data_IF_172909485684
#
_entry.id   IF_172909485684
#
_cell.length_a   1.000
_cell.length_b   1.000
_cell.length_c   1.000
_cell.angle_alpha   90.00
_cell.angle_beta   90.00
_cell.angle_gamma   90.00
#
_symmetry.space_group_name_H-M   'P 1'
#
loop_
_entity.id
_entity.type
_entity.pdbx_description
1 polymer ?
#
# COMPACT_ATOMS: atom_id res chain seq x y z
N UNK A 1 9.13 21.74 4.92
CA UNK A 1 8.31 20.98 5.78
C UNK A 1 8.31 19.86 5.71
N UNK A 2 8.64 19.36 6.65
CA UNK A 2 9.45 17.59 6.76
C UNK A 2 8.23 16.77 5.82
N UNK A 3 7.04 16.70 6.29
CA UNK A 3 5.85 15.91 5.64
C UNK A 3 5.59 16.67 4.27
N UNK A 4 6.01 17.89 3.74
CA UNK A 4 5.98 18.82 2.26
C UNK A 4 4.74 19.60 2.55
N UNK A 5 4.23 20.55 1.72
CA UNK A 5 3.77 22.14 1.92
C UNK A 5 2.24 21.59 1.89
N UNK A 6 1.54 22.33 2.59
CA UNK A 6 0.34 22.07 3.33
C UNK A 6 -0.41 22.33 2.23
N UNK A 7 -0.15 23.01 0.95
CA UNK A 7 -1.04 23.36 -0.18
C UNK A 7 -1.29 22.08 -0.96
N UNK A 8 -0.08 21.83 -1.36
CA UNK A 8 0.44 20.15 -1.87
C UNK A 8 -0.30 18.84 -1.26
N UNK A 9 -0.55 19.00 0.51
CA UNK A 9 -1.76 18.03 1.16
C UNK A 9 -2.68 17.63 0.91
N UNK A 10 -3.30 19.09 1.07
CA UNK A 10 -4.78 20.05 0.94
C UNK A 10 -5.21 19.51 -0.55
N UNK A 11 -4.75 19.31 -1.77
CA UNK A 11 -4.81 19.08 -3.27
C UNK A 11 -5.00 17.65 -3.42
N UNK A 12 -4.07 16.78 -2.40
CA UNK A 12 -4.07 15.21 -2.59
C UNK A 12 -5.35 14.97 -1.98
N UNK A 13 -5.73 15.62 -1.25
CA UNK A 13 -6.72 15.39 0.20
C UNK A 13 -7.97 15.57 -0.77
N UNK A 14 -8.41 16.77 -1.50
CA UNK A 14 -9.12 17.30 -2.46
C UNK A 14 -9.25 16.23 -3.64
N UNK A 15 -8.07 15.39 -4.26
CA UNK A 15 -7.98 14.87 -4.97
C UNK A 15 -9.21 12.95 -4.83
N UNK A 16 -9.13 12.79 -3.43
CA UNK A 16 -9.10 11.53 -2.80
C UNK A 16 -11.07 11.78 -2.90
N UNK A 17 -11.03 13.22 -1.89
CA UNK A 17 -12.70 13.39 -2.00
C UNK A 17 -13.56 13.56 -2.87
N UNK A 18 -12.77 14.05 -4.57
CA UNK A 18 -13.35 13.78 -5.47
C UNK A 18 -13.85 12.37 -6.33
N UNK A 19 -12.45 11.46 -5.34
CA UNK A 19 -12.67 9.64 -5.72
C UNK A 19 -13.81 9.08 -4.60
N UNK A 20 -14.12 9.98 -4.15
CA UNK A 20 -15.41 8.90 -3.05
C UNK A 20 -14.93 8.81 -1.73
N UNK A 21 -12.87 8.91 -2.03
CA UNK A 21 -12.58 8.89 -0.31
C UNK A 21 -12.16 9.60 0.38
N UNK A 22 -12.58 9.80 1.28
CA UNK A 22 -11.91 11.16 2.52
C UNK A 22 -10.58 10.26 3.26
N UNK A 23 -9.49 11.30 3.17
CA UNK A 23 -8.28 11.19 3.59
C UNK A 23 -7.49 12.42 4.35
N UNK A 24 -7.46 12.65 5.17
CA UNK A 24 -6.77 13.99 6.13
C UNK A 24 -5.43 14.84 5.51
N UNK A 25 -5.27 15.78 5.42
CA UNK A 25 -4.19 16.11 4.68
C UNK A 25 -2.69 16.31 5.60
N UNK A 26 -3.29 16.02 6.61
CA UNK A 26 -2.20 15.52 7.48
C UNK A 26 -1.86 13.72 7.33
N UNK A 27 -2.38 12.86 7.13
CA UNK A 27 -2.35 11.70 7.41
C UNK A 27 -1.08 11.44 5.89
N UNK A 28 -0.74 12.58 4.61
CA UNK A 28 0.04 12.79 4.09
C UNK A 28 1.31 13.23 3.80
N UNK A 29 2.02 12.65 3.36
CA UNK A 29 3.51 12.76 3.57
C UNK A 29 4.17 12.49 2.31
N UNK A 30 4.31 13.49 1.54
CA UNK A 30 4.90 14.03 -0.06
C UNK A 30 6.05 13.35 0.09
N UNK A 31 7.14 13.21 -0.72
CA UNK A 31 8.47 12.52 -0.99
C UNK A 31 8.75 12.95 -2.32
N UNK A 32 9.90 11.60 -2.72
CA UNK A 32 10.47 12.27 -4.01
C UNK A 32 10.47 10.67 -4.55
N UNK A 33 9.57 9.80 -4.66
CA UNK A 33 9.36 8.55 -5.01
C UNK A 33 9.21 7.75 -4.22
N UNK A 34 8.36 6.68 -4.97
CA UNK A 34 7.37 5.48 -4.05
C UNK A 34 8.32 4.65 -4.44
N UNK A 35 9.27 4.57 -5.10
CA UNK A 35 10.08 3.88 -4.62
C UNK A 35 11.39 3.94 -3.47
N UNK A 36 11.00 5.45 -3.10
CA UNK A 36 12.14 5.49 -1.84
C UNK A 36 11.42 5.36 -0.54
N UNK A 37 10.32 5.20 -1.06
CA UNK A 37 8.95 5.29 0.28
C UNK A 37 8.87 3.63 0.77
N UNK A 38 8.57 2.56 -0.82
CA UNK A 38 8.25 1.35 -0.13
C UNK A 38 9.67 0.47 0.39
N UNK A 39 10.77 1.74 -0.06
CA UNK A 39 12.20 0.68 0.27
C UNK A 39 12.39 1.06 2.16
N UNK A 40 12.09 2.71 2.26
CA UNK A 40 12.57 3.39 3.47
C UNK A 40 11.81 2.47 4.42
N UNK A 41 10.54 2.65 4.05
CA UNK A 41 9.17 1.92 5.26
C UNK A 41 9.66 0.23 6.18
N UNK A 42 10.32 -0.12 5.08
CA UNK A 42 10.81 -1.32 5.71
C UNK A 42 11.27 -1.28 7.32
N UNK A 43 12.18 0.06 7.08
CA UNK A 43 13.02 0.34 9.00
C UNK A 43 12.10 0.39 9.96
N UNK A 44 10.59 0.70 9.52
CA UNK A 44 9.72 1.07 10.78
C UNK A 44 9.19 -0.70 11.61
N UNK A 45 9.60 -1.83 10.58
CA UNK A 45 9.18 -3.05 11.35
C UNK A 45 9.92 -3.63 11.37
N UNK A 46 10.08 -4.92 12.41
CA UNK A 46 11.18 -5.42 12.72
C UNK A 46 11.56 -6.40 11.86
N UNK A 47 12.85 -7.24 11.97
CA UNK A 47 13.55 -7.54 11.22
C UNK A 47 12.34 -9.09 10.98
N UNK A 48 12.05 -9.76 12.16
CA UNK A 48 11.60 -11.22 12.17
C UNK A 48 9.91 -10.97 11.59
N UNK A 49 9.60 -10.30 11.25
CA UNK A 49 7.94 -10.00 10.88
C UNK A 49 8.17 -10.52 9.37
N UNK A 50 6.56 -11.37 8.83
CA UNK A 50 6.61 -12.41 7.86
C UNK A 50 6.19 -11.42 6.68
N UNK A 51 6.57 -11.69 5.50
CA UNK A 51 6.43 -10.15 4.57
C UNK A 51 5.26 -11.35 3.42
N UNK A 52 4.47 -10.98 2.72
CA UNK A 52 3.24 -11.52 1.96
C UNK A 52 3.78 -10.62 0.92
N UNK A 53 4.03 -11.30 -0.48
CA UNK A 53 4.42 -10.83 -1.50
C UNK A 53 3.47 -11.61 -2.42
N UNK A 54 2.43 -10.89 -3.68
CA UNK A 54 2.02 -11.61 -4.51
C UNK A 54 3.29 -11.72 -6.09
N UNK A 55 3.25 -12.88 -6.34
CA UNK A 55 4.09 -13.46 -7.62
C UNK A 55 3.20 -13.56 -8.88
N UNK A 56 3.68 -12.73 -10.07
CA UNK A 56 4.56 -11.71 -10.07
C UNK A 56 4.08 -10.57 -10.17
N UNK A 57 5.27 -9.57 -9.35
CA UNK A 57 4.92 -8.32 -8.43
C UNK A 57 6.42 -7.58 -8.87
N UNK A 58 6.24 -6.23 -8.56
CA UNK A 58 7.25 -5.03 -8.73
C UNK A 58 8.38 -5.63 -8.18
N UNK A 59 9.69 -6.11 -8.50
CA UNK A 59 10.29 -6.39 -7.58
C UNK A 59 11.29 -5.81 -6.75
N UNK A 60 10.89 -4.01 -6.36
CA UNK A 60 11.67 -3.51 -5.33
C UNK A 60 11.27 -4.01 -4.17
N UNK A 61 9.78 -4.29 -3.80
CA UNK A 61 9.29 -5.27 -2.65
C UNK A 61 10.02 -6.68 -1.99
N UNK A 62 10.39 -7.47 -3.09
CA UNK A 62 11.35 -8.76 -2.43
C UNK A 62 12.72 -7.93 -2.17
N UNK A 63 13.29 -7.20 -3.11
CA UNK A 63 14.56 -6.88 -2.88
C UNK A 63 14.82 -6.13 -1.77
N UNK A 64 14.33 -5.24 -0.93
CA UNK A 64 14.41 -4.69 -0.11
C UNK A 64 14.10 -5.13 1.14
N UNK A 65 13.26 -6.35 1.01
CA UNK A 65 12.97 -6.72 2.08
C UNK A 65 13.72 -8.17 2.49
N UNK A 66 14.70 -8.51 1.69
CA UNK A 66 16.20 -9.67 1.19
C UNK A 66 16.81 -9.02 1.50
N UNK A 67 17.16 -7.74 1.34
CA UNK A 67 18.23 -7.07 1.81
C UNK A 67 17.92 -6.77 3.45
N UNK A 68 16.86 -6.26 3.77
CA UNK A 68 16.48 -6.31 5.35
C UNK A 68 16.61 -7.46 6.14
N UNK A 69 16.79 -8.76 5.13
CA UNK A 69 16.89 -10.53 6.04
C UNK A 69 15.42 -10.51 6.55
N UNK A 70 14.63 -9.99 6.25
CA UNK A 70 13.09 -10.13 6.37
C UNK A 70 12.61 -11.52 5.45
N UNK A 71 11.52 -12.98 6.25
CA UNK A 71 11.28 -13.97 5.90
C UNK A 71 10.13 -13.50 4.80
N UNK A 72 10.07 -13.83 3.49
CA UNK A 72 8.95 -13.97 2.67
C UNK A 72 8.45 -15.08 2.05
N UNK A 73 7.30 -14.86 2.24
CA UNK A 73 6.04 -15.70 1.68
C UNK A 73 5.62 -15.16 0.75
N UNK A 74 5.85 -15.96 -0.84
CA UNK A 74 4.91 -15.50 -2.36
C UNK A 74 3.59 -16.19 -1.94
N UNK A 75 2.65 -15.50 -3.04
CA UNK A 75 1.71 -15.23 -3.34
C UNK A 75 1.35 -15.70 -4.86
N UNK A 76 1.22 -17.28 -5.11
CA UNK A 76 0.95 -17.30 -6.55
C UNK A 76 -0.14 -16.64 -7.46
N UNK A 77 0.23 -15.95 -8.08
CA UNK A 77 -0.75 -15.01 -9.10
C UNK A 77 -0.22 -16.09 -10.47
N UNK A 78 -1.57 -16.63 -10.61
CA UNK A 78 -1.91 -17.86 -12.27
C UNK A 78 -3.12 -17.01 -13.18
N UNK A 79 -2.85 -17.51 -13.64
CA UNK A 79 -4.34 -17.46 -14.67
C UNK A 79 -5.74 -17.66 -14.20
N UNK A 80 -5.14 -18.72 -13.61
CA UNK A 80 -6.32 -19.58 -12.92
C UNK A 80 -7.00 -18.44 -11.89
N UNK A 81 -6.65 -18.28 -11.18
CA UNK A 81 -6.95 -16.83 -10.16
C UNK A 81 -6.86 -15.51 -10.48
N UNK A 82 -6.94 -15.03 -12.24
CA UNK A 82 -6.13 -13.72 -12.55
C UNK A 82 -5.39 -13.26 -12.49
N UNK A 83 -4.27 -13.65 -12.03
CA UNK A 83 -3.38 -12.72 -11.41
C UNK A 83 -3.52 -12.13 -10.00
N UNK A 84 -4.70 -12.46 -9.57
CA UNK A 84 -5.02 -11.49 -7.99
C UNK A 84 -5.04 -12.74 -6.89
N UNK A 85 -4.03 -13.44 -6.34
CA UNK A 85 -4.22 -14.16 -5.25
C UNK A 85 -4.98 -13.41 -4.24
N UNK A 86 -5.75 -14.25 -3.40
CA UNK A 86 -6.28 -14.16 -1.95
C UNK A 86 -5.55 -14.26 -1.10
N UNK A 87 -6.12 -14.13 0.15
CA UNK A 87 -5.90 -14.48 1.37
C UNK A 87 -6.00 -15.76 1.87
N UNK A 88 -4.86 -16.70 2.56
CA UNK A 88 -4.60 -18.34 2.94
C UNK A 88 -4.91 -18.13 4.15
N UNK A 89 -5.68 -18.52 4.81
CA UNK A 89 -5.89 -18.19 6.61
C UNK A 89 -5.05 -19.42 7.08
N UNK A 90 -4.73 -20.24 6.26
CA UNK A 90 -3.70 -21.12 7.05
C UNK A 90 -1.96 -20.39 6.90
N UNK A 91 -1.65 -19.26 6.25
CA UNK A 91 -0.66 -18.42 6.51
C UNK A 91 -0.55 -17.04 7.27
N UNK A 92 0.15 -16.98 8.27
CA UNK A 92 0.62 -15.73 8.81
C UNK A 92 1.03 -14.91 8.74
N UNK A 93 0.94 -13.62 8.05
CA UNK A 93 1.86 -12.73 7.81
C UNK A 93 1.61 -11.38 8.49
N UNK A 94 2.52 -10.37 8.89
CA UNK A 94 2.54 -9.30 9.90
C UNK A 94 2.88 -8.02 8.77
N UNK A 95 3.71 -8.49 7.11
CA UNK A 95 3.54 -7.46 6.03
C UNK A 95 3.24 -7.77 4.87
N UNK A 96 2.28 -7.03 4.20
CA UNK A 96 1.31 -7.87 3.23
C UNK A 96 1.47 -6.61 2.10
N UNK A 97 2.56 -7.05 0.99
CA UNK A 97 2.32 -6.42 -0.01
C UNK A 97 0.63 -6.44 -1.28
N UNK A 98 0.32 -5.26 -1.48
CA UNK A 98 -0.34 -5.69 -2.41
C UNK A 98 -0.38 -4.51 -3.53
N UNK A 99 -0.33 -4.86 -5.11
CA UNK A 99 0.05 -3.74 -6.31
C UNK A 99 -1.18 -3.40 -6.47
N UNK A 100 -2.22 -2.54 -6.83
CA UNK A 100 -3.03 -2.35 -7.74
C UNK A 100 -4.01 -1.28 -8.27
N UNK A 101 -3.51 -1.58 -10.19
CA UNK A 101 -3.21 -2.57 -10.65
C UNK A 101 -1.84 -2.66 -10.56
N UNK A 102 -1.42 -4.34 -10.66
CA UNK A 102 -0.14 -5.06 -10.61
C UNK A 102 0.53 -4.46 -11.74
N UNK A 103 1.90 -4.34 -11.02
CA UNK A 103 3.07 -4.36 -12.11
C UNK A 103 3.43 -6.14 -11.61
N UNK A 104 3.91 -6.81 -13.28
CA UNK A 104 3.63 -6.45 -14.30
C UNK A 104 2.15 -6.69 -15.10
N UNK A 105 1.26 -7.29 -14.52
CA UNK A 105 0.24 -8.06 -15.21
C UNK A 105 -1.04 -6.90 -15.21
N UNK A 106 -1.50 -5.77 -14.59
CA UNK A 106 -2.31 -5.36 -15.05
C UNK A 106 -3.52 -5.54 -14.16
N UNK A 107 -3.34 -6.70 -13.46
CA UNK A 107 -4.23 -6.97 -12.82
C UNK A 107 -4.70 -6.15 -11.88
N UNK A 108 -6.14 -6.04 -11.52
CA UNK A 108 -6.78 -4.95 -10.47
C UNK A 108 -7.85 -5.50 -9.53
N UNK A 109 -7.28 -5.44 -8.17
CA UNK A 109 -8.34 -6.12 -7.25
C UNK A 109 -9.82 -5.47 -7.34
N UNK A 110 -10.89 -5.71 -7.09
CA UNK A 110 -12.30 -5.38 -6.82
C UNK A 110 -12.39 -5.38 -5.31
N UNK A 111 -13.67 -4.79 -5.63
CA UNK A 111 -13.99 -4.30 -3.83
C UNK A 111 -13.86 -5.53 -2.57
N UNK A 112 -14.76 -6.54 -3.35
CA UNK A 112 -15.31 -7.62 -2.60
C UNK A 112 -13.93 -8.26 -2.30
N UNK A 113 -12.60 -8.58 -2.86
CA UNK A 113 -10.97 -9.21 -2.79
C UNK A 113 -10.37 -8.33 -2.02
N UNK A 114 -10.57 -7.12 -1.91
CA UNK A 114 -9.70 -5.78 -1.02
C UNK A 114 -10.47 -5.45 0.11
N UNK A 115 -11.92 -6.13 0.10
CA UNK A 115 -12.38 -6.44 1.63
C UNK A 115 -11.94 -7.65 2.11
N UNK A 116 -11.78 -8.52 1.45
CA UNK A 116 -11.25 -10.22 2.08
C UNK A 116 -9.53 -10.17 2.50
N UNK A 117 -9.03 -8.60 1.69
CA UNK A 117 -7.45 -8.44 2.54
C UNK A 117 -7.53 -8.03 3.90
N UNK A 118 -8.25 -6.46 4.00
CA UNK A 118 -8.60 -5.81 4.98
C UNK A 118 -8.95 -6.75 5.93
N UNK A 119 -10.24 -8.13 6.03
CA UNK A 119 -10.67 -8.78 7.06
C UNK A 119 -9.21 -9.66 7.34
N UNK A 120 -8.72 -10.03 6.73
CA UNK A 120 -7.16 -11.13 7.21
C UNK A 120 -6.49 -10.03 7.94
N UNK A 121 -5.99 -9.25 7.38
CA UNK A 121 -4.86 -8.12 8.06
C UNK A 121 -5.86 -7.47 9.39
N UNK A 122 -6.61 -7.17 9.23
CA UNK A 122 -6.97 -6.85 10.70
C UNK A 122 -7.18 -7.62 11.69
N UNK A 123 -7.52 -9.08 11.26
CA UNK A 123 -7.61 -10.43 11.80
C UNK A 123 -6.26 -10.94 12.55
N UNK A 124 -5.21 -10.37 11.55
CA UNK A 124 -3.91 -11.20 12.06
C UNK A 124 -2.67 -9.92 12.74
N UNK A 125 -3.46 -8.63 12.99
CA UNK A 125 -2.44 -7.48 13.44
C UNK A 125 -1.09 -7.40 12.20
N UNK A 126 -1.74 -7.66 11.17
CA UNK A 126 -0.73 -7.19 9.78
C UNK A 126 -1.13 -5.65 9.22
N UNK A 127 0.07 -5.47 8.34
CA UNK A 127 -0.88 -4.07 7.73
C UNK A 127 -0.22 -4.12 6.24
N UNK A 128 -0.97 -3.58 5.93
CA UNK A 128 -1.55 -3.70 3.75
C UNK A 128 -0.64 -2.65 3.57
N UNK A 129 0.55 -2.75 2.82
CA UNK A 129 1.50 -1.80 1.97
C UNK A 129 0.77 -1.87 0.24
N UNK A 130 0.09 -0.63 0.21
CA UNK A 130 -0.83 -0.73 -1.04
C UNK A 130 -0.24 0.25 -2.08
N UNK A 131 0.22 -0.14 -2.96
CA UNK A 131 0.75 0.35 -3.90
C UNK A 131 -0.11 0.90 -5.20
N UNK A 132 -0.43 1.62 -5.14
CA UNK A 132 -1.50 3.05 -6.49
C UNK A 132 -0.60 3.40 -7.08
N UNK A 133 0.42 3.09 -7.60
CA UNK A 133 1.17 4.10 -8.48
C UNK A 133 0.67 3.95 -10.07
N UNK A 134 -0.03 3.12 -10.49
CA UNK A 134 -1.27 3.08 -11.95
C UNK A 134 -2.69 3.58 -11.52
N UNK A 135 -3.30 4.02 -10.18
CA UNK A 135 -4.09 3.80 -9.69
C UNK A 135 -5.48 4.53 -11.07
N UNK A 136 -4.42 5.94 -11.72
CA UNK A 136 -5.02 6.69 -12.60
C UNK A 136 -5.65 6.01 -13.68
N UNK A 137 -4.76 4.88 -14.03
CA UNK A 137 -5.21 4.17 -15.30
C UNK A 137 -6.36 2.94 -15.49
N UNK A 138 -6.82 3.47 -14.27
CA UNK A 138 -8.00 1.99 -14.08
C UNK A 138 -9.39 3.43 -14.64
N UNK A 139 -10.18 2.60 -15.67
CA UNK A 139 -10.96 3.14 -16.49
C UNK A 139 -12.84 2.66 -16.04
N UNK A 140 -12.75 1.33 -15.84
CA UNK A 140 -13.76 1.00 -14.60
C UNK A 140 -13.89 1.13 -13.57
N UNK A 141 -14.94 1.85 -13.12
CA UNK A 141 -15.66 2.88 -12.37
C UNK A 141 -15.86 2.01 -11.22
N UNK A 142 -15.98 0.88 -11.18
CA UNK A 142 -16.36 -0.06 -10.39
C UNK A 142 -15.20 -0.59 -9.05
N UNK A 143 -14.07 -0.51 -10.04
CA UNK A 143 -13.03 -0.80 -9.39
C UNK A 143 -12.51 -0.03 -8.08
N UNK A 144 -11.87 -0.36 -7.06
CA UNK A 144 -11.64 0.92 -6.10
C UNK A 144 -9.84 1.05 -7.05
N UNK A 145 -9.83 3.04 -6.57
CA UNK A 145 -8.76 3.43 -7.04
C UNK A 145 -7.35 3.59 -5.84
N UNK A 146 -8.44 3.42 -4.78
CA UNK A 146 -7.85 3.44 -3.05
C UNK A 146 -7.99 2.10 -2.18
N UNK A 147 -7.54 1.72 -1.72
CA UNK A 147 -7.41 0.56 -0.13
C UNK A 147 -8.54 1.51 0.51
N UNK A 148 -8.47 2.69 0.87
CA UNK A 148 -9.02 3.87 1.44
C UNK A 148 -11.01 3.78 0.89
N UNK A 149 -11.22 2.92 -0.01
CA UNK A 149 -12.57 3.01 -0.58
C UNK A 149 -13.46 2.13 0.47
N UNK A 150 -11.97 0.97 1.04
CA UNK A 150 -13.05 -0.40 2.14
C UNK A 150 -12.83 -0.06 3.36
N UNK A 151 -14.14 -0.31 3.86
CA UNK A 151 -14.45 -0.13 5.71
C UNK A 151 -13.31 -0.60 6.21
N UNK A 152 -12.37 -0.04 7.46
CA UNK A 152 -11.19 -0.63 7.96
C UNK A 152 -10.12 -0.63 7.45
N UNK A 153 -9.75 -0.33 6.46
CA UNK A 153 -8.29 -0.38 5.71
C UNK A 153 -7.79 0.39 6.37
N UNK A 154 -8.32 1.91 6.84
CA UNK A 154 -7.45 2.63 7.61
C UNK A 154 -6.13 2.25 8.77
N UNK A 155 -7.34 1.51 9.27
CA UNK A 155 -6.82 0.83 10.70
C UNK A 155 -5.65 -0.13 10.54
N UNK A 156 -5.32 -0.97 9.22
CA UNK A 156 -4.22 -1.69 9.07
C UNK A 156 -3.76 -1.19 7.49
N UNK A 157 -3.85 -0.23 6.55
CA UNK A 157 -2.81 -0.23 5.28
C UNK A 157 -2.44 1.02 5.64
N UNK A 158 -1.58 1.04 4.99
CA UNK A 158 0.05 2.47 4.06
C UNK A 158 -0.40 3.07 2.53
N UNK A 159 -0.96 3.24 2.14
CA UNK A 159 -0.81 3.77 0.81
C UNK A 159 0.07 4.85 0.05
N UNK A 160 0.87 3.60 -1.05
CA UNK A 160 1.73 4.54 -2.04
C UNK A 160 1.07 4.76 -3.59
N UNK A 161 1.21 6.43 -3.73
CA UNK A 161 1.18 7.11 -4.99
C UNK A 161 2.26 7.94 -5.22
N UNK A 162 1.99 7.54 -6.54
CA UNK A 162 3.41 8.23 -7.37
C UNK A 162 2.79 8.63 -9.01
N UNK A 163 3.34 10.09 -8.86
CA UNK A 163 2.90 10.60 -10.07
C UNK A 163 4.12 10.44 -11.45
N UNK A 164 4.71 9.77 -10.93
CA UNK A 164 5.74 9.54 -12.13
C UNK A 164 5.25 8.58 -13.47
N UNK A 165 4.06 7.72 -13.34
CA UNK A 165 3.92 7.34 -14.39
C UNK A 165 2.07 7.90 -14.89
N UNK A 166 1.06 9.04 -13.35
CA UNK A 166 0.13 9.54 -14.10
C UNK A 166 -0.03 11.05 -14.86
N UNK A 167 1.21 12.16 -13.84
CA UNK A 167 1.91 13.32 -14.87
C UNK A 167 3.40 12.87 -15.49
N UNK A 168 3.27 12.19 -15.60
CA UNK A 168 4.69 11.94 -16.61
C UNK A 168 5.87 12.16 -15.78
N UNK A 169 6.02 12.35 -14.40
CA UNK A 169 7.02 13.26 -13.70
C UNK A 169 8.42 11.78 -13.23
N UNK A 170 8.55 11.03 -13.81
CA UNK A 170 9.58 10.32 -13.80
C UNK A 170 11.23 10.76 -13.39
N UNK A 171 11.21 11.96 -13.99
CA UNK A 171 12.57 13.04 -13.81
C UNK A 171 12.24 14.25 -12.42
N UNK A 172 11.26 14.49 -12.57
CA UNK A 172 10.65 15.52 -11.22
C UNK A 172 10.72 14.56 -9.95
N UNK A 173 10.46 13.43 -9.85
CA UNK A 173 11.17 12.79 -8.08
C UNK A 173 9.61 13.56 -7.84
N UNK A 174 8.34 13.22 -7.53
CA UNK A 174 7.29 13.31 -6.53
C UNK A 174 6.28 12.20 -6.75
N UNK A 175 6.11 11.91 -5.07
CA UNK A 175 5.20 11.00 -5.06
C UNK A 175 4.80 11.34 -3.42
N UNK A 176 3.65 10.17 -3.54
CA UNK A 176 3.21 10.55 -1.68
C UNK A 176 2.90 9.21 -1.03
N UNK A 177 3.10 9.39 0.11
CA UNK A 177 2.94 8.14 1.18
C UNK A 177 1.33 8.51 2.10
N UNK A 178 0.41 7.58 2.28
CA UNK A 178 -0.83 8.05 2.67
C UNK A 178 -0.84 7.24 4.03
N UNK A 179 -0.69 7.44 5.43
CA UNK A 179 -0.63 6.95 6.65
C UNK A 179 -1.44 7.69 7.82
N UNK A 180 -2.56 6.94 7.64
CA UNK A 180 -4.16 7.08 8.24
C UNK A 180 -3.50 7.43 9.89
N UNK A 181 -3.93 8.15 10.57
CA UNK A 181 -3.93 8.57 11.95
C UNK A 181 -4.89 7.31 12.65
N UNK A 182 -5.56 6.55 12.24
CA UNK A 182 -6.57 5.42 12.78
C UNK A 182 -5.09 4.10 12.54
N UNK A 183 -3.90 4.44 11.83
CA UNK A 183 -2.98 3.09 11.78
C UNK A 183 -2.17 3.12 12.85
N UNK A 184 -2.56 2.24 14.16
CA UNK A 184 -1.46 2.02 15.19
C UNK A 184 -0.69 1.02 15.74
N UNK A 185 0.48 0.91 15.68
CA UNK A 185 0.84 0.02 15.88
C UNK A 185 1.72 -0.25 17.22
N UNK A 186 2.00 -1.40 18.09
CA UNK A 186 2.43 -2.06 19.13
C UNK A 186 3.78 -1.52 18.87
N UNK A 187 4.86 -0.79 19.57
CA UNK A 187 6.54 -1.23 19.61
C UNK A 187 6.95 -2.02 20.34
N UNK A 188 8.12 -2.18 20.53
CA UNK A 188 9.05 -3.75 20.91
C UNK A 188 8.88 -3.57 22.42
N UNK A 189 8.69 -1.90 23.16
CA UNK A 189 9.05 -1.69 24.08
C UNK A 189 7.48 -1.21 25.58
N UNK A 190 6.96 -1.68 24.25
CA UNK A 190 4.99 -1.89 25.09
C UNK A 190 4.67 0.05 24.95
N UNK A 191 5.20 0.59 23.88
CA UNK A 191 4.36 1.69 23.43
C UNK A 191 3.70 1.27 22.20
N UNK A 192 2.79 2.46 21.85
CA UNK A 192 2.01 2.85 20.35
C UNK A 192 2.54 3.81 19.72
N UNK A 193 2.34 3.90 18.05
CA UNK A 193 2.74 4.50 17.07
C UNK A 193 2.02 4.68 16.88
N UNK A 194 1.42 5.61 16.11
CA UNK A 194 0.34 6.37 15.51
C UNK A 194 0.82 7.47 14.41
#
# INVERSE_FOLDING_TARGET
PEQGYAFAQEAIADYYARNGVEVKATDIFISDGAKSDTGNITELFAKDNVVLVPDPVYPVYVDTNTMDGKNIIYMNGTKENDFLPMPDENVKADIIYLCSPNNPTGACYNKEQLEAWVAYALKNDAVILYDSAYEAFITDPTLPRSIYAIEGAKKCAIEFCSLSKTAGFTGTRFSYTVVPEELVFETSNGGTLS
#
